data_IF_317503738284
#
_entry.id   IF_317503738284
#
_cell.length_a   1.000
_cell.length_b   1.000
_cell.length_c   1.000
_cell.angle_alpha   90.00
_cell.angle_beta   90.00
_cell.angle_gamma   90.00
#
_symmetry.space_group_name_H-M   'P 1'
#
loop_
_entity.id
_entity.type
_entity.pdbx_description
1 polymer ?
#
# COMPACT_ATOMS: atom_id res chain seq x y z
N UNK A 1 -37.86 13.18 7.77
CA UNK A 1 -37.74 13.13 9.27
C UNK A 1 -36.25 13.48 9.37
N UNK A 2 -35.89 14.76 10.14
CA UNK A 2 -33.98 14.93 10.05
C UNK A 2 -34.05 13.95 11.30
N UNK A 3 -32.52 12.69 10.12
CA UNK A 3 -31.74 12.41 11.14
C UNK A 3 -31.10 13.27 12.03
N UNK A 4 -30.75 13.09 13.33
CA UNK A 4 -29.96 13.61 14.34
C UNK A 4 -28.43 13.79 13.83
N UNK A 5 -28.41 15.05 14.04
CA UNK A 5 -27.18 15.78 13.63
C UNK A 5 -26.31 16.61 14.67
N UNK A 6 -26.54 15.97 16.03
CA UNK A 6 -25.96 16.16 17.34
C UNK A 6 -25.02 15.38 17.95
N UNK A 7 -24.11 14.06 16.53
CA UNK A 7 -23.47 13.34 17.16
C UNK A 7 -21.88 14.49 16.53
N UNK A 8 -20.56 14.53 17.16
CA UNK A 8 -19.64 14.95 16.72
C UNK A 8 -19.02 14.48 15.94
N UNK A 9 -18.71 15.08 14.54
CA UNK A 9 -17.62 14.43 13.68
C UNK A 9 -16.55 13.49 14.04
N UNK A 10 -17.40 12.31 14.31
CA UNK A 10 -16.18 11.63 14.64
C UNK A 10 -15.20 10.93 13.43
N UNK A 11 -13.90 10.72 14.06
CA UNK A 11 -12.94 10.96 13.04
C UNK A 11 -12.76 9.23 12.73
N UNK A 12 -12.91 8.93 11.53
CA UNK A 12 -13.23 7.63 10.92
C UNK A 12 -11.83 7.52 10.23
N UNK A 13 -11.30 6.51 10.80
CA UNK A 13 -10.01 6.31 10.29
C UNK A 13 -10.07 5.07 9.11
N UNK A 14 -9.94 5.59 7.61
CA UNK A 14 -9.85 4.67 6.47
C UNK A 14 -8.70 3.61 5.95
N UNK A 15 -9.23 2.71 6.23
CA UNK A 15 -8.00 1.91 6.11
C UNK A 15 -8.47 0.78 4.59
N UNK A 16 -7.26 -0.30 4.15
CA UNK A 16 -7.51 -1.03 3.27
C UNK A 16 -8.75 -1.99 3.18
N UNK A 17 -9.13 -2.42 4.47
CA UNK A 17 -10.07 -3.00 5.17
C UNK A 17 -11.72 -2.57 4.82
N UNK A 18 -11.65 -1.01 4.69
CA UNK A 18 -12.76 -0.42 4.56
C UNK A 18 -13.08 -0.10 2.99
N UNK A 19 -12.24 -0.83 1.81
CA UNK A 19 -12.24 -0.84 0.96
C UNK A 19 -12.47 -1.98 0.23
N UNK A 20 -13.40 -2.01 -0.63
CA UNK A 20 -13.69 -3.46 -0.90
C UNK A 20 -14.30 -3.40 -3.14
N UNK A 21 -14.30 -4.47 -3.50
CA UNK A 21 -14.25 -4.39 -4.49
C UNK A 21 -16.27 -4.84 -4.84
N UNK A 22 -16.69 -5.06 -4.01
CA UNK A 22 -18.10 -4.99 -3.19
C UNK A 22 -18.95 -3.77 -3.53
N UNK A 23 -19.64 -3.25 -4.01
CA UNK A 23 -20.60 -2.15 -3.57
C UNK A 23 -22.07 -2.89 -3.46
N UNK A 24 -22.77 -1.56 -2.86
CA UNK A 24 -24.48 -1.74 -2.35
C UNK A 24 -24.89 0.00 -2.70
N UNK A 25 -25.17 -0.31 -3.75
CA UNK A 25 -26.19 1.14 -4.19
C UNK A 25 -27.24 1.44 -3.83
N UNK A 26 -27.76 2.12 -2.92
CA UNK A 26 -29.37 1.93 -2.71
C UNK A 26 -29.77 3.41 -3.27
N UNK A 27 -30.80 3.76 -2.81
CA UNK A 27 -31.66 4.89 -3.61
C UNK A 27 -31.52 4.81 -5.54
N UNK A 28 -31.83 3.72 -5.94
CA UNK A 28 -32.11 3.35 -7.07
C UNK A 28 -33.42 3.28 -8.04
N UNK A 29 -34.00 3.82 -8.73
CA UNK A 29 -35.45 4.17 -8.61
C UNK A 29 -36.03 2.30 -9.36
N UNK A 30 -36.68 2.09 -8.59
CA UNK A 30 -38.22 0.66 -8.92
C UNK A 30 -38.65 0.99 -10.25
N UNK A 31 -38.01 1.26 -11.17
CA UNK A 31 -37.96 1.11 -12.79
C UNK A 31 -37.55 -0.34 -13.32
N UNK A 32 -37.08 -0.80 -12.33
CA UNK A 32 -36.53 -2.18 -13.25
C UNK A 32 -35.29 -1.96 -14.19
N UNK A 33 -34.16 -0.65 -13.40
CA UNK A 33 -33.23 0.15 -14.12
C UNK A 33 -32.40 -0.68 -14.15
N UNK A 34 -32.32 -1.55 -13.87
CA UNK A 34 -31.10 -2.75 -13.30
C UNK A 34 -29.65 -2.41 -14.57
N UNK A 35 -30.35 -2.82 -15.60
CA UNK A 35 -29.41 -2.97 -16.92
C UNK A 35 -28.73 -1.46 -17.79
N UNK A 36 -29.60 -0.08 -17.11
CA UNK A 36 -28.74 0.94 -17.47
C UNK A 36 -27.80 1.34 -15.93
N UNK A 37 -27.99 0.83 -14.76
CA UNK A 37 -27.24 1.05 -13.57
C UNK A 37 -26.19 0.08 -14.59
N UNK A 38 -26.04 -1.49 -14.21
CA UNK A 38 -24.78 -2.02 -14.82
C UNK A 38 -24.23 -1.51 -15.95
N UNK A 39 -24.88 -1.00 -17.39
CA UNK A 39 -23.78 0.26 -17.90
C UNK A 39 -23.15 1.09 -17.43
N UNK A 40 -23.92 2.02 -16.88
CA UNK A 40 -23.36 3.10 -15.92
C UNK A 40 -22.00 2.88 -15.11
N UNK A 41 -21.78 1.95 -14.35
CA UNK A 41 -20.66 1.14 -13.78
C UNK A 41 -19.91 0.66 -14.49
N UNK A 42 -20.47 -0.13 -15.90
CA UNK A 42 -19.46 -0.63 -16.37
C UNK A 42 -18.61 0.45 -16.94
N UNK A 43 -18.96 1.47 -17.17
CA UNK A 43 -17.82 2.88 -17.49
C UNK A 43 -16.45 2.98 -16.73
N UNK A 44 -16.55 2.45 -15.70
CA UNK A 44 -15.70 3.12 -14.74
C UNK A 44 -14.63 1.51 -14.63
N UNK A 45 -15.10 0.27 -15.23
CA UNK A 45 -14.07 -1.11 -15.15
C UNK A 45 -15.17 -2.18 -15.85
N UNK A 46 -14.13 -3.35 -15.88
CA UNK A 46 -15.39 -4.40 -15.89
C UNK A 46 -16.31 -5.25 -14.61
N UNK A 47 -17.40 -4.83 -14.63
CA UNK A 47 -18.48 -5.40 -13.95
C UNK A 47 -18.25 -7.15 -13.73
N UNK A 48 -18.48 -8.26 -12.90
CA UNK A 48 -18.13 -9.05 -12.65
C UNK A 48 -19.92 -9.83 -12.65
N UNK A 49 -20.47 -9.45 -11.70
CA UNK A 49 -21.93 -9.22 -11.47
C UNK A 49 -22.88 -8.11 -11.13
N UNK A 50 -24.20 -8.23 -11.10
CA UNK A 50 -24.96 -6.71 -10.52
C UNK A 50 -26.02 -7.78 -10.43
N UNK A 51 -26.65 -7.54 -9.44
CA UNK A 51 -27.68 -8.45 -8.55
C UNK A 51 -28.66 -7.26 -7.75
N UNK A 52 -30.25 -7.26 -7.87
CA UNK A 52 -30.77 -6.59 -7.09
C UNK A 52 -30.85 -7.45 -5.44
N UNK A 53 -30.97 -6.80 -4.37
CA UNK A 53 -30.95 -7.17 -3.08
C UNK A 53 -32.30 -6.69 -2.70
N UNK A 54 -33.26 -7.86 -2.56
CA UNK A 54 -34.49 -7.89 -2.12
C UNK A 54 -34.41 -8.18 -0.43
N UNK A 55 -33.31 -8.38 -0.11
CA UNK A 55 -33.60 -8.76 1.70
C UNK A 55 -33.44 -7.11 2.49
N UNK A 56 -32.86 -6.34 1.46
CA UNK A 56 -32.49 -5.31 2.43
C UNK A 56 -34.29 -4.03 2.79
N UNK A 57 -33.93 -3.36 3.52
CA UNK A 57 -34.72 -2.58 4.50
C UNK A 57 -35.14 -1.06 2.67
N UNK A 58 -35.78 -1.28 2.00
CA UNK A 58 -35.78 -0.64 0.59
C UNK A 58 -36.79 0.29 1.11
N UNK A 59 -36.33 1.95 0.94
CA UNK A 59 -37.52 2.84 0.77
C UNK A 59 -38.62 2.73 -0.27
N UNK A 60 -39.63 3.36 0.22
CA UNK A 60 -40.25 2.97 -0.86
C UNK A 60 -40.22 3.89 -2.49
N UNK A 61 -40.47 2.73 -3.62
CA UNK A 61 -40.01 3.08 -5.08
C UNK A 61 -38.66 3.18 -4.87
N UNK A 62 -37.39 2.52 -3.83
CA UNK A 62 -36.31 2.65 -4.63
C UNK A 62 -35.80 1.07 -4.54
N UNK A 63 -34.93 0.72 -5.08
CA UNK A 63 -34.19 -0.34 -4.78
C UNK A 63 -32.85 -0.42 -4.46
N UNK A 64 -32.49 -1.60 -4.26
CA UNK A 64 -31.12 -1.72 -3.34
C UNK A 64 -30.01 -2.72 -4.60
N UNK A 65 -28.67 -1.97 -4.66
CA UNK A 65 -28.15 -3.32 -5.50
C UNK A 65 -26.81 -3.76 -5.20
N UNK A 66 -26.61 -5.04 -5.49
CA UNK A 66 -24.98 -5.45 -4.98
C UNK A 66 -24.28 -5.28 -6.66
N UNK A 67 -23.17 -4.66 -6.54
CA UNK A 67 -22.36 -5.14 -7.90
C UNK A 67 -20.75 -5.07 -7.16
N UNK A 68 -20.54 -6.43 -8.19
CA UNK A 68 -18.80 -7.01 -7.66
C UNK A 68 -17.89 -6.61 -9.12
N UNK A 69 -17.20 -5.98 -8.94
CA UNK A 69 -15.95 -5.26 -9.79
C UNK A 69 -14.89 -6.52 -10.01
N UNK A 70 -14.21 -6.63 -10.93
CA UNK A 70 -13.15 -7.35 -11.05
C UNK A 70 -11.72 -7.12 -9.91
N UNK A 71 -11.83 -5.51 -10.50
CA UNK A 71 -10.57 -5.14 -9.48
C UNK A 71 -11.46 -3.65 -8.20
N UNK A 72 -10.49 -4.20 -7.24
CA UNK A 72 -10.65 -2.72 -6.19
C UNK A 72 -10.61 -1.86 -6.96
N UNK A 73 -9.50 -0.86 -7.07
CA UNK A 73 -8.95 -0.39 -7.77
C UNK A 73 -10.54 0.71 -8.73
N UNK A 74 -11.14 -0.29 -9.67
CA UNK A 74 -12.47 -0.05 -10.53
C UNK A 74 -13.18 0.21 -9.62
N UNK A 75 -13.93 -0.12 -8.37
CA UNK A 75 -14.75 0.05 -7.75
C UNK A 75 -14.44 1.23 -6.55
N UNK A 76 -12.96 1.06 -6.42
CA UNK A 76 -12.74 2.76 -5.91
C UNK A 76 -12.80 3.88 -6.73
N UNK A 77 -13.26 4.40 -8.06
CA UNK A 77 -12.92 4.89 -8.65
C UNK A 77 -14.32 4.90 -9.46
N UNK A 78 -15.46 4.19 -9.38
CA UNK A 78 -16.56 3.93 -9.25
C UNK A 78 -17.33 4.77 -8.19
N UNK A 79 -17.00 3.93 -7.36
CA UNK A 79 -17.74 4.58 -5.14
C UNK A 79 -17.34 6.15 -5.95
N UNK A 80 -16.36 6.52 -5.98
CA UNK A 80 -15.40 8.26 -5.68
C UNK A 80 -16.18 9.27 -6.83
N UNK A 81 -16.88 8.68 -8.01
CA UNK A 81 -17.42 9.19 -9.27
C UNK A 81 -18.92 9.40 -9.10
N UNK A 82 -19.51 8.48 -8.66
CA UNK A 82 -21.58 7.63 -8.62
C UNK A 82 -21.87 7.95 -7.15
N UNK A 83 -21.36 7.93 -6.34
CA UNK A 83 -21.56 8.20 -4.96
C UNK A 83 -22.22 10.13 -5.12
N UNK A 84 -23.23 10.14 -4.49
CA UNK A 84 -24.12 10.98 -4.60
C UNK A 84 -24.47 11.31 -6.15
N UNK A 85 -24.05 10.53 -7.36
CA UNK A 85 -24.31 11.10 -8.46
C UNK A 85 -25.94 10.80 -8.49
N UNK A 86 -26.80 11.84 -9.94
CA UNK A 86 -27.95 11.86 -10.25
C UNK A 86 -28.04 10.52 -11.25
N UNK A 87 -29.00 9.50 -10.82
CA UNK A 87 -29.11 8.55 -11.75
C UNK A 87 -30.90 8.77 -11.86
N UNK A 88 -31.62 8.70 -13.07
CA UNK A 88 -32.72 8.95 -13.39
C UNK A 88 -33.76 9.71 -12.25
N UNK A 89 -32.80 10.70 -11.91
CA UNK A 89 -33.75 11.77 -10.99
C UNK A 89 -33.42 11.53 -9.25
N UNK A 90 -32.90 10.37 -8.78
CA UNK A 90 -32.31 10.07 -7.65
C UNK A 90 -30.69 10.05 -7.14
N UNK A 91 -30.06 10.61 -6.74
CA UNK A 91 -29.16 10.21 -5.86
C UNK A 91 -28.46 9.42 -5.42
N UNK A 92 -27.63 8.66 -5.86
CA UNK A 92 -27.36 7.54 -6.08
C UNK A 92 -26.42 7.49 -4.38
N UNK A 93 -26.71 6.51 -3.64
CA UNK A 93 -25.90 5.97 -2.65
C UNK A 93 -24.89 4.37 -2.66
N UNK A 94 -23.54 5.23 -2.54
CA UNK A 94 -22.77 3.87 -3.12
C UNK A 94 -21.68 3.72 -2.07
N UNK A 95 -22.06 2.68 -1.09
CA UNK A 95 -21.46 1.79 0.25
C UNK A 95 -20.44 1.09 -0.34
N UNK A 96 -19.21 0.82 0.21
CA UNK A 96 -18.37 -0.35 -0.01
C UNK A 96 -19.16 -1.39 1.05
N UNK A 97 -18.72 -2.70 0.53
CA UNK A 97 -19.22 -4.07 1.04
C UNK A 97 -18.48 -5.13 1.39
N UNK A 98 -17.25 -4.94 2.32
CA UNK A 98 -16.29 -5.44 3.18
C UNK A 98 -16.93 -7.16 3.42
N UNK A 99 -17.89 -7.09 3.70
CA UNK A 99 -18.24 -8.05 4.25
C UNK A 99 -18.64 -9.68 3.36
N UNK A 100 -18.79 -9.28 2.11
CA UNK A 100 -18.98 -9.77 0.96
C UNK A 100 -17.64 -10.43 0.16
N UNK A 101 -16.92 -9.96 1.05
CA UNK A 101 -15.55 -10.29 0.32
C UNK A 101 -15.25 -11.89 0.84
N UNK A 102 -14.76 -12.83 -0.07
CA UNK A 102 -13.82 -13.98 0.52
C UNK A 102 -12.35 -13.59 0.40
N UNK A 103 -11.74 -14.64 1.11
CA UNK A 103 -11.00 -15.18 1.52
C UNK A 103 -9.82 -14.86 0.12
N UNK A 104 -9.83 -15.31 -0.62
CA UNK A 104 -9.14 -14.91 -1.80
C UNK A 104 -8.76 -13.67 -2.26
N UNK A 105 -9.97 -13.24 -2.12
CA UNK A 105 -10.24 -11.55 -2.48
C UNK A 105 -9.73 -10.43 -1.49
N UNK A 106 -9.63 -10.75 -0.12
CA UNK A 106 -9.29 -10.21 0.84
C UNK A 106 -7.36 -10.50 1.16
N UNK A 107 -7.03 -11.85 0.00
CA UNK A 107 -5.72 -11.72 0.46
C UNK A 107 -5.09 -11.15 -1.00
N UNK A 108 -5.78 -11.25 -2.58
CA UNK A 108 -5.69 -9.89 -3.51
C UNK A 108 -5.36 -8.75 -3.01
N UNK A 109 -6.26 -8.57 -2.48
CA UNK A 109 -6.41 -6.77 -2.17
C UNK A 109 -5.20 -6.51 -0.79
N UNK A 110 -4.96 -7.20 0.10
CA UNK A 110 -3.77 -7.12 0.72
C UNK A 110 -2.71 -7.48 0.02
N UNK A 111 -2.11 -7.96 -0.79
CA UNK A 111 -0.90 -8.37 -1.52
C UNK A 111 -0.85 -7.34 -3.05
N UNK A 112 -2.49 -6.52 -3.49
CA UNK A 112 -1.81 -5.59 -4.51
C UNK A 112 -1.50 -4.30 -3.41
N UNK A 113 -1.89 -3.93 -2.06
CA UNK A 113 -1.68 -3.43 -1.56
C UNK A 113 -0.07 -2.99 -1.02
N UNK A 114 0.47 -4.06 -1.06
CA UNK A 114 1.39 -4.30 -0.33
C UNK A 114 3.01 -4.37 -1.42
N UNK A 115 2.26 -4.26 -2.52
CA UNK A 115 2.98 -4.58 -4.18
C UNK A 115 2.98 -3.21 -4.04
N UNK A 116 2.17 -2.52 -4.07
CA UNK A 116 2.12 -0.68 -4.50
C UNK A 116 2.58 0.03 -3.18
N UNK A 117 2.30 -0.57 -1.73
CA UNK A 117 3.60 0.00 -0.69
C UNK A 117 5.03 -0.39 -0.92
N UNK A 118 5.75 -0.88 -1.64
CA UNK A 118 6.72 -1.79 -1.98
C UNK A 118 7.19 -0.28 -3.26
N UNK A 119 6.22 -0.49 -4.47
CA UNK A 119 6.89 -0.04 -5.69
C UNK A 119 7.02 1.94 -5.01
N UNK A 120 6.30 2.34 -4.43
CA UNK A 120 6.25 3.90 -3.79
C UNK A 120 7.71 3.95 -3.06
N UNK A 121 7.95 3.15 -1.96
CA UNK A 121 9.03 3.03 -1.32
C UNK A 121 10.37 2.92 -1.97
N UNK A 122 10.94 2.23 -3.07
CA UNK A 122 11.45 2.12 -4.01
C UNK A 122 11.52 2.75 -5.17
N UNK A 123 11.54 4.26 -5.37
CA UNK A 123 11.57 4.42 -6.95
C UNK A 123 12.56 4.82 -8.08
N UNK A 124 13.44 4.25 -7.57
CA UNK A 124 14.57 3.90 -8.59
C UNK A 124 14.59 2.60 -9.24
N UNK A 125 14.16 1.78 -8.82
CA UNK A 125 13.61 0.54 -10.02
C UNK A 125 12.70 1.10 -11.25
N UNK A 126 11.87 1.77 -11.42
CA UNK A 126 10.68 2.30 -12.40
C UNK A 126 11.30 3.08 -13.47
N UNK A 127 12.75 3.23 -13.81
CA UNK A 127 13.10 3.97 -14.83
C UNK A 127 14.27 2.73 -14.95
N UNK A 128 13.94 1.61 -16.26
CA UNK A 128 14.39 0.48 -16.79
C UNK A 128 14.16 0.75 -18.29
N UNK A 129 14.73 1.04 -19.54
CA UNK A 129 14.53 1.26 -20.65
C UNK A 129 14.16 0.52 -21.44
N UNK A 130 12.40 0.59 -21.87
CA UNK A 130 11.63 0.11 -22.80
C UNK A 130 12.30 0.39 -24.45
N UNK A 131 12.81 -0.37 -24.60
CA UNK A 131 13.41 -0.93 -26.01
C UNK A 131 12.55 -1.90 -26.80
N UNK A 132 11.31 -1.45 -27.34
CA UNK A 132 10.98 -1.21 -28.70
C UNK A 132 10.84 -2.49 -29.41
N UNK A 133 9.88 -2.58 -30.01
CA UNK A 133 9.33 -2.76 -31.71
C UNK A 133 8.02 -1.89 -32.43
N UNK A 134 8.60 -1.37 -33.35
CA UNK A 134 7.72 -0.74 -34.14
C UNK A 134 6.62 -1.20 -34.99
N UNK A 135 5.62 0.01 -34.88
CA UNK A 135 5.66 0.73 -36.08
C UNK A 135 4.50 2.39 -35.95
N UNK A 136 5.04 3.31 -36.47
CA UNK A 136 3.96 4.00 -36.48
C UNK A 136 3.23 4.86 -37.70
N UNK A 137 2.34 4.86 -38.15
CA UNK A 137 1.59 5.86 -39.16
C UNK A 137 1.20 7.03 -38.62
N UNK A 138 1.48 8.13 -39.57
CA UNK A 138 1.67 9.14 -39.79
C UNK A 138 0.71 10.16 -39.87
N UNK A 139 -0.15 11.33 -38.83
CA UNK A 139 -0.69 12.39 -39.27
C UNK A 139 -0.11 13.80 -38.45
N UNK A 140 1.09 14.30 -39.20
CA UNK A 140 0.77 16.01 -39.60
C UNK A 140 0.74 16.65 -38.23
N UNK A 141 1.96 17.64 -37.96
CA UNK A 141 2.09 18.85 -37.48
C UNK A 141 1.56 19.98 -38.45
N UNK A 142 1.02 21.16 -37.72
CA UNK A 142 2.44 22.39 -37.68
C UNK A 142 2.51 22.76 -36.30
N UNK A 143 3.81 23.16 -35.43
CA UNK A 143 4.41 24.25 -36.26
C UNK A 143 4.91 25.54 -35.47
N UNK A 144 5.18 25.82 -33.92
CA UNK A 144 5.64 27.11 -33.86
C UNK A 144 6.69 26.63 -33.09
N UNK A 145 7.58 27.15 -33.40
CA UNK A 145 9.13 26.98 -32.77
C UNK A 145 9.27 28.85 -31.34
N UNK A 146 10.00 28.62 -30.56
CA UNK A 146 10.86 29.65 -29.69
C UNK A 146 11.80 28.80 -29.05
N UNK A 147 13.01 29.57 -29.33
CA UNK A 147 14.32 28.81 -29.28
C UNK A 147 15.06 29.57 -28.00
N UNK A 148 15.36 29.56 -27.06
CA UNK A 148 16.35 29.81 -25.97
C UNK A 148 17.24 28.77 -25.25
N UNK A 149 18.89 29.00 -25.78
CA UNK A 149 19.48 27.37 -25.54
C UNK A 149 19.94 27.37 -23.78
N UNK A 150 20.81 26.48 -23.61
CA UNK A 150 21.37 25.67 -22.15
C UNK A 150 22.43 26.35 -21.82
N UNK A 151 23.25 27.07 -20.46
CA UNK A 151 24.43 27.24 -20.27
C UNK A 151 25.32 25.78 -20.63
N UNK A 152 26.68 26.11 -20.62
CA UNK A 152 27.54 25.03 -20.91
C UNK A 152 28.02 23.90 -19.72
N UNK A 153 28.26 22.61 -19.96
CA UNK A 153 29.20 21.62 -19.44
C UNK A 153 30.02 21.94 -19.22
N UNK A 154 30.67 22.13 -17.80
CA UNK A 154 31.92 22.09 -16.86
C UNK A 154 32.71 20.17 -17.12
N UNK A 155 33.62 20.26 -17.81
CA UNK A 155 34.24 18.78 -18.45
C UNK A 155 35.05 18.18 -17.32
N UNK A 156 35.18 16.89 -17.42
CA UNK A 156 35.96 15.75 -17.27
C UNK A 156 36.59 15.89 -15.94
N UNK A 157 36.70 14.78 -15.11
CA UNK A 157 37.78 13.64 -14.61
C UNK A 157 37.43 12.51 -14.40
N UNK A 158 38.70 11.87 -15.23
CA UNK A 158 38.83 10.48 -15.59
C UNK A 158 39.23 9.14 -14.55
N UNK A 159 38.29 8.07 -15.18
CA UNK A 159 39.25 6.83 -14.57
C UNK A 159 39.40 6.27 -13.22
N UNK A 160 39.07 5.16 -13.12
CA UNK A 160 39.89 3.55 -12.62
C UNK A 160 38.71 2.86 -12.51
N UNK A 161 38.53 1.88 -13.64
CA UNK A 161 37.78 0.92 -13.27
C UNK A 161 39.06 -0.02 -12.12
N UNK A 162 38.10 -1.31 -11.76
CA UNK A 162 38.55 -2.08 -10.75
C UNK A 162 36.91 -3.64 -10.65
N UNK A 163 37.27 -4.06 -11.50
CA UNK A 163 36.83 -5.43 -11.40
C UNK A 163 36.90 -6.03 -10.02
N UNK A 164 35.82 -6.84 -9.03
CA UNK A 164 35.85 -7.98 -8.36
C UNK A 164 34.62 -8.34 -8.05
N UNK A 165 33.76 -9.45 -8.02
CA UNK A 165 32.48 -10.22 -7.23
C UNK A 165 33.54 -10.68 -5.97
N UNK A 166 32.61 -10.48 -5.18
CA UNK A 166 32.77 -12.27 -4.52
C UNK A 166 31.02 -12.56 -4.40
N UNK A 167 30.68 -14.08 -4.55
CA UNK A 167 30.61 -14.83 -3.97
C UNK A 167 30.17 -15.42 -2.29
N UNK A 168 29.18 -16.01 -2.78
CA UNK A 168 28.42 -16.80 -1.05
C UNK A 168 29.31 -17.53 -1.10
N UNK A 169 29.95 -17.21 0.56
CA UNK A 169 30.52 -18.47 1.74
C UNK A 169 29.41 -18.33 3.25
N UNK A 170 28.89 -19.01 3.33
CA UNK A 170 29.05 -19.64 4.63
C UNK A 170 29.24 -19.09 5.96
N UNK A 171 28.65 -18.91 7.25
CA UNK A 171 28.47 -18.10 8.57
C UNK A 171 30.39 -18.69 8.87
N UNK A 172 31.23 -18.15 9.24
CA UNK A 172 32.21 -18.05 10.60
C UNK A 172 31.98 -16.65 10.98
N UNK A 173 32.54 -16.75 12.47
CA UNK A 173 32.67 -15.75 13.25
C UNK A 173 33.70 -14.73 12.77
N UNK A 174 33.64 -13.17 12.24
CA UNK A 174 34.59 -12.91 11.45
C UNK A 174 34.32 -11.84 12.67
N UNK A 175 36.14 -11.72 13.11
CA UNK A 175 36.27 -10.88 14.30
C UNK A 175 36.71 -9.41 13.35
N UNK A 176 35.72 -8.60 13.64
CA UNK A 176 36.11 -7.49 12.29
C UNK A 176 36.97 -6.37 12.76
N UNK A 177 37.60 -5.79 11.95
CA UNK A 177 38.58 -4.39 12.08
C UNK A 177 37.87 -2.82 12.45
N UNK A 178 38.43 -2.88 13.23
CA UNK A 178 37.61 -1.48 14.21
C UNK A 178 37.27 -0.17 13.93
N UNK A 179 37.55 -0.20 12.04
CA UNK A 179 37.21 0.90 11.30
C UNK A 179 36.72 1.04 10.18
N UNK A 180 35.49 0.26 10.02
CA UNK A 180 34.57 0.22 9.02
C UNK A 180 33.18 1.19 9.09
N UNK A 181 32.86 2.12 8.17
CA UNK A 181 32.10 2.26 8.41
C UNK A 181 30.82 1.50 7.50
N UNK A 182 29.75 1.40 8.10
CA UNK A 182 28.65 0.47 7.67
C UNK A 182 27.54 0.72 6.98
N UNK A 183 27.16 2.01 6.91
CA UNK A 183 26.17 2.48 6.44
C UNK A 183 26.50 3.82 5.69
N UNK A 184 25.72 4.46 4.85
CA UNK A 184 26.20 5.68 4.08
C UNK A 184 25.85 7.35 5.07
N UNK A 185 25.25 6.69 6.11
CA UNK A 185 24.67 7.92 6.79
C UNK A 185 25.04 7.96 8.39
N UNK A 186 25.92 9.25 8.41
CA UNK A 186 27.07 9.25 9.50
C UNK A 186 26.31 9.44 10.90
N UNK A 187 25.18 9.75 11.06
CA UNK A 187 24.12 8.99 12.55
C UNK A 187 23.95 7.90 12.74
N UNK A 188 23.53 6.99 11.43
CA UNK A 188 23.33 5.35 11.83
C UNK A 188 24.59 4.20 12.57
N UNK A 189 25.81 5.16 11.44
CA UNK A 189 26.97 4.42 11.97
C UNK A 189 27.83 5.02 13.53
N UNK A 190 27.43 6.32 13.94
CA UNK A 190 27.62 6.81 15.50
C UNK A 190 26.59 5.82 16.34
N UNK A 191 25.07 5.42 15.65
CA UNK A 191 24.90 4.80 16.71
C UNK A 191 25.37 3.62 16.79
N UNK A 192 25.64 2.68 15.88
CA UNK A 192 26.59 1.61 15.42
C UNK A 192 28.04 1.69 16.90
N UNK A 193 28.55 2.46 16.77
CA UNK A 193 29.69 2.62 17.22
C UNK A 193 29.36 2.77 18.81
N UNK A 194 28.08 3.72 19.33
CA UNK A 194 27.51 3.42 20.74
C UNK A 194 27.04 2.37 20.99
N UNK A 195 26.44 1.46 20.36
CA UNK A 195 25.71 -0.03 20.71
C UNK A 195 27.40 -0.81 20.95
N UNK A 196 27.71 -0.68 19.88
CA UNK A 196 29.74 -1.47 20.16
C UNK A 196 30.54 -1.16 21.33
N UNK A 197 30.37 -0.27 21.95
CA UNK A 197 31.18 0.62 22.91
C UNK A 197 30.35 -0.05 24.32
N UNK A 198 28.86 -0.40 24.07
CA UNK A 198 28.57 -0.75 25.33
C UNK A 198 28.46 -2.22 25.63
N UNK A 199 28.52 -3.19 24.33
CA UNK A 199 28.62 -4.08 24.38
C UNK A 199 29.96 -4.80 24.73
N UNK A 200 31.15 -4.14 24.66
CA UNK A 200 32.48 -4.05 24.81
C UNK A 200 32.78 -3.73 26.31
N UNK A 201 32.12 -2.82 26.84
CA UNK A 201 31.85 -2.51 28.40
C UNK A 201 31.30 -3.88 29.00
N UNK A 202 30.19 -4.48 28.62
CA UNK A 202 29.80 -5.61 29.04
C UNK A 202 30.47 -6.48 29.35
N UNK A 203 31.06 -7.25 27.94
CA UNK A 203 32.18 -7.99 28.20
C UNK A 203 33.71 -7.96 29.01
N UNK A 204 34.02 -6.28 29.16
CA UNK A 204 34.90 -6.01 30.22
C UNK A 204 34.68 -6.11 31.73
N UNK A 205 32.99 -6.04 31.65
CA UNK A 205 32.79 -6.37 32.90
C UNK A 205 32.36 -7.70 33.19
N UNK A 206 31.97 -8.41 32.58
CA UNK A 206 31.89 -9.76 32.56
C UNK A 206 33.11 -10.35 32.92
N UNK A 207 34.07 -10.55 32.13
CA UNK A 207 35.76 -10.92 32.70
C UNK A 207 36.10 -10.42 34.09
N UNK A 208 35.94 -9.57 34.76
CA UNK A 208 35.97 -9.10 36.08
C UNK A 208 35.30 -10.12 37.39
N UNK A 209 34.02 -9.96 36.78
CA UNK A 209 32.59 -11.03 37.83
C UNK A 209 33.12 -12.32 37.64
N UNK A 210 33.93 -12.98 36.98
CA UNK A 210 33.89 -14.51 37.09
C UNK A 210 35.05 -14.77 38.51
N UNK A 211 34.90 -14.27 39.51
CA UNK A 211 35.66 -14.14 40.42
C UNK A 211 34.66 -14.67 41.97
N UNK A 212 33.69 -15.67 41.62
CA UNK A 212 33.06 -16.04 42.67
C UNK A 212 31.30 -15.29 43.07
N UNK A 213 30.38 -16.80 42.77
CA UNK A 213 29.32 -16.07 43.04
C UNK A 213 28.77 -17.61 43.44
N UNK A 214 28.42 -18.36 44.87
CA UNK A 214 27.58 -18.50 45.75
C UNK A 214 26.29 -19.32 45.29
N UNK A 215 25.81 -20.22 44.70
CA UNK A 215 24.21 -20.50 44.73
C UNK A 215 23.14 -19.93 46.25
N UNK A 216 22.60 -19.55 45.79
CA UNK A 216 21.12 -19.58 46.87
C UNK A 216 19.78 -19.98 45.83
N UNK A 217 19.25 -20.92 46.67
CA UNK A 217 17.79 -21.39 46.14
C UNK A 217 16.95 -20.87 46.31
N UNK A 218 16.25 -20.68 45.52
CA UNK A 218 14.45 -20.30 45.42
C UNK A 218 13.70 -21.02 46.09
N UNK A 219 12.77 -20.48 47.03
CA UNK A 219 12.11 -21.58 47.75
C UNK A 219 10.37 -21.17 47.54
N UNK A 220 10.00 -22.62 47.20
CA UNK A 220 8.75 -22.78 45.89
C UNK A 220 7.24 -22.85 47.30
N UNK A 221 6.41 -21.80 47.60
CA UNK A 221 5.42 -21.24 47.84
C UNK A 221 4.09 -21.95 47.53
N UNK A 222 4.14 -23.09 47.43
CA UNK A 222 2.52 -23.22 46.64
C UNK A 222 1.51 -24.03 48.03
N UNK A 223 0.73 -22.79 48.02
CA UNK A 223 -0.49 -23.07 49.25
C UNK A 223 -1.40 -24.58 48.53
N UNK A 224 -1.73 -25.11 49.70
CA UNK A 224 -2.40 -26.49 49.54
C UNK A 224 -3.95 -26.14 49.54
N UNK A 225 -5.06 -26.15 48.89
CA UNK A 225 -6.36 -25.94 49.73
C UNK A 225 -6.88 -27.52 49.98
#
# INVERSE_FOLDING_TARGET
MPKYKDEPPAVRVYTVCDESKYLIVRNVPSLGCGDELLKLFSTYGPVEECKPMDAEECEAYTDVYWIKFHLVSNARFAKRKLDESVFLGNRLQVSYAPEYESLSDTKEKLEGRRKEVLARLNPRRSKGPSESMSEPFSVSTPLLKDTFPPPPTVAQSQMSESQTAPRVHTSSMLSTSSDKEYFPVESMNRTVQLVRDKLNKIQSTTNQTEGGSSKRARVDNRRRI
#
